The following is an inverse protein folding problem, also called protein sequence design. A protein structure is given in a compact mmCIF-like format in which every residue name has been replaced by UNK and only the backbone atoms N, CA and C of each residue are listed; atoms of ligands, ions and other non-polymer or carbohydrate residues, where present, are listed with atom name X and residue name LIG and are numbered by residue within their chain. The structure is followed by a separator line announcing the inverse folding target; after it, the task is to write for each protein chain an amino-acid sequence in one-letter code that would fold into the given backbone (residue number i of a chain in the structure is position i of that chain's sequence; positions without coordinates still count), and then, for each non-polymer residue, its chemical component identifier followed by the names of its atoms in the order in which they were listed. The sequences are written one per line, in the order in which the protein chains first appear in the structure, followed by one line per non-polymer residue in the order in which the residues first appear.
data_IF_899106876991
#
_entry.id   IF_899106876991
#
_cell.length_a   1.000
_cell.length_b   1.000
_cell.length_c   1.000
_cell.angle_alpha   90.00
_cell.angle_beta   90.00
_cell.angle_gamma   90.00
#
_symmetry.space_group_name_H-M   'P 1'
#
loop_
_entity.id
_entity.type
_entity.pdbx_description
1 polymer ?
#
# COMPACT_ATOMS: atom_id res chain seq x y z
N UNK A 1 5.47 11.18 -18.40
CA UNK A 1 4.49 11.43 -17.19
C UNK A 1 3.13 11.63 -16.71
N UNK A 2 2.46 10.83 -16.73
CA UNK A 2 0.87 10.52 -16.56
C UNK A 2 0.95 11.75 -15.46
N UNK A 3 -0.26 12.76 -15.45
CA UNK A 3 -0.51 13.57 -14.14
C UNK A 3 -1.31 13.46 -13.56
N UNK A 4 -0.58 13.68 -12.27
CA UNK A 4 -1.78 13.12 -10.92
C UNK A 4 -3.57 13.15 -11.37
N UNK A 5 -3.75 12.54 -10.99
CA UNK A 5 -5.87 12.36 -10.93
C UNK A 5 -6.04 13.06 -9.67
N UNK A 6 -6.44 13.70 -9.58
CA UNK A 6 -7.22 14.85 -8.73
C UNK A 6 -9.24 13.96 -8.11
N UNK A 7 -9.39 13.69 -6.84
CA UNK A 7 -10.58 13.20 -6.41
C UNK A 7 -11.32 14.33 -5.54
N UNK A 8 -12.66 13.92 -5.68
CA UNK A 8 -13.48 15.40 -4.64
C UNK A 8 -13.64 14.31 -3.43
N UNK A 9 -13.67 13.34 -3.42
CA UNK A 9 -13.38 12.28 -1.50
C UNK A 9 -12.53 11.13 -1.82
N UNK A 10 -12.20 11.08 -0.85
CA UNK A 10 -11.47 9.95 -0.37
C UNK A 10 -12.02 8.63 -0.89
N UNK A 11 -13.45 8.34 -0.29
CA UNK A 11 -13.88 7.08 -0.95
C UNK A 11 -13.94 6.77 -2.52
N UNK A 12 -14.28 8.13 -3.54
CA UNK A 12 -13.53 7.98 -5.00
C UNK A 12 -12.17 7.18 -5.11
N UNK A 13 -11.18 8.07 -4.74
CA UNK A 13 -10.17 7.16 -4.51
C UNK A 13 -9.69 6.02 -4.53
N UNK A 14 -10.46 5.38 -3.10
CA UNK A 14 -10.28 4.41 -2.67
C UNK A 14 -11.12 3.31 -3.62
N UNK A 15 -11.94 4.03 -3.91
CA UNK A 15 -13.05 2.79 -5.19
C UNK A 15 -12.22 2.39 -6.32
N UNK A 16 -11.48 3.58 -6.78
CA UNK A 16 -11.05 3.54 -8.07
C UNK A 16 -9.40 2.60 -7.85
N UNK A 17 -9.12 2.62 -6.92
CA UNK A 17 -7.98 1.94 -6.13
C UNK A 17 -7.48 0.50 -5.85
N UNK A 18 -9.22 0.47 -5.78
CA UNK A 18 -9.25 -0.88 -4.98
C UNK A 18 -8.89 -1.41 -3.83
N UNK A 19 -9.11 0.14 -2.69
CA UNK A 19 -8.50 0.06 -1.25
C UNK A 19 -9.79 -1.13 -0.51
N UNK A 20 -9.26 -1.80 0.63
CA UNK A 20 -10.41 -2.58 0.94
C UNK A 20 -11.10 -1.49 2.39
N UNK A 21 -12.58 -1.81 1.98
CA UNK A 21 -13.37 -0.91 2.43
C UNK A 21 -13.50 -0.84 4.08
N UNK A 22 -12.82 -2.28 4.76
CA UNK A 22 -12.49 -2.36 6.52
C UNK A 22 -11.42 -0.85 6.78
N UNK A 23 -10.60 -1.26 6.12
CA UNK A 23 -10.16 -0.11 6.46
C UNK A 23 -10.95 1.82 6.67
N UNK A 24 -11.62 1.91 6.16
CA UNK A 24 -12.23 3.03 5.87
C UNK A 24 -12.14 3.75 6.72
N UNK A 25 -12.57 3.53 8.03
CA UNK A 25 -12.84 4.27 9.51
C UNK A 25 -11.26 4.37 10.04
N UNK A 26 -10.33 3.83 9.40
CA UNK A 26 -8.54 4.32 9.76
C UNK A 26 -9.04 5.77 8.89
N UNK A 27 -8.97 5.80 7.37
CA UNK A 27 -8.74 6.49 6.94
C UNK A 27 -9.44 8.19 6.81
N UNK A 28 -10.67 7.62 7.82
CA UNK A 28 -11.13 8.57 7.91
C UNK A 28 -10.90 9.79 9.24
N UNK A 29 -10.64 8.64 10.52
CA UNK A 29 -10.32 9.20 11.39
C UNK A 29 -8.31 10.02 11.06
N UNK A 30 -8.06 9.48 10.07
CA UNK A 30 -6.45 9.86 9.54
C UNK A 30 -7.05 11.74 8.77
N UNK A 31 -8.08 11.72 8.21
CA UNK A 31 -8.45 13.01 7.54
C UNK A 31 -9.17 13.91 8.54
N UNK A 32 -10.39 13.19 9.47
CA UNK A 32 -10.18 13.85 10.59
C UNK A 32 -9.14 14.43 11.19
N UNK A 33 -8.44 14.38 11.77
CA UNK A 33 -7.03 14.41 12.29
C UNK A 33 -6.29 15.11 11.98
N UNK A 34 -6.09 15.06 10.29
CA UNK A 34 -5.16 15.84 9.49
C UNK A 34 -5.28 16.73 8.49
N UNK A 35 -5.70 17.98 8.42
CA UNK A 35 -6.56 18.18 7.41
C UNK A 35 -5.69 18.70 6.35
N UNK A 36 -6.17 18.10 5.35
CA UNK A 36 -6.12 18.15 3.35
C UNK A 36 -6.57 19.43 2.86
N UNK A 37 -6.03 19.27 1.88
CA UNK A 37 -5.92 20.71 0.71
C UNK A 37 -6.55 20.11 -0.55
N UNK A 38 -5.73 19.00 -0.47
CA UNK A 38 -6.37 17.95 -1.87
C UNK A 38 -5.76 16.43 -1.78
N UNK A 39 -6.49 16.07 -2.61
CA UNK A 39 -6.73 14.22 -3.10
C UNK A 39 -6.31 13.73 -3.80
N UNK A 40 -5.07 13.26 -4.35
CA UNK A 40 -4.17 13.15 -5.55
C UNK A 40 -4.06 11.84 -5.67
N UNK A 41 -4.08 11.37 -6.54
CA UNK A 41 -3.57 9.72 -7.15
C UNK A 41 -2.19 9.91 -7.91
N UNK A 42 -1.17 8.72 -7.84
CA UNK A 42 -0.12 7.85 -8.40
C UNK A 42 -0.49 6.93 -8.52
N UNK A 43 -0.15 6.59 -9.90
CA UNK A 43 -0.29 4.99 -10.67
C UNK A 43 0.53 3.91 -9.83
N UNK A 44 1.72 4.42 -9.18
CA UNK A 44 2.69 3.53 -9.14
C UNK A 44 2.83 3.72 -7.81
N UNK A 45 2.11 4.55 -7.10
CA UNK A 45 2.09 5.21 -5.75
C UNK A 45 1.32 5.07 -4.62
N UNK A 46 -0.09 4.85 -5.20
CA UNK A 46 -1.15 4.81 -4.49
C UNK A 46 -2.30 6.22 -4.54
N UNK A 47 -2.50 6.70 -3.52
CA UNK A 47 -3.52 7.82 -3.02
C UNK A 47 -2.51 8.58 -2.13
N UNK A 48 -2.21 10.05 -2.41
CA UNK A 48 -1.74 11.24 -1.54
C UNK A 48 -2.52 12.49 -1.44
N UNK A 49 -2.73 12.81 0.02
CA UNK A 49 -3.08 13.59 0.56
C UNK A 49 -2.21 14.93 1.17
N UNK A 50 -2.18 16.07 0.42
CA UNK A 50 -1.76 17.26 0.22
C UNK A 50 -2.17 17.89 1.76
N UNK A 51 -1.33 18.16 2.58
CA UNK A 51 -1.66 18.63 3.76
C UNK A 51 -1.71 20.03 3.59
N UNK A 52 -2.99 20.85 4.66
CA UNK A 52 -3.30 21.78 4.64
C UNK A 52 -2.24 22.83 4.93
N UNK A 53 -1.22 22.41 6.02
CA UNK A 53 -0.44 22.80 6.91
C UNK A 53 0.73 22.90 5.52
N UNK A 54 1.22 22.69 5.16
CA UNK A 54 1.90 22.75 3.58
C UNK A 54 3.20 21.73 4.13
N UNK A 55 3.06 20.59 5.35
CA UNK A 55 4.26 19.91 5.47
C UNK A 55 3.86 18.71 3.98
N UNK A 56 4.63 17.59 3.97
CA UNK A 56 4.77 16.69 3.51
C UNK A 56 3.47 15.73 3.30
N UNK A 57 3.18 15.31 1.84
CA UNK A 57 1.52 14.77 2.02
C UNK A 57 2.00 13.21 2.90
N UNK A 58 0.75 12.68 3.36
CA UNK A 58 0.44 11.74 3.60
C UNK A 58 0.05 10.56 2.24
N UNK A 59 0.88 9.52 2.22
CA UNK A 59 1.02 8.07 1.42
C UNK A 59 0.10 7.70 1.83
N UNK A 60 -0.71 6.91 1.16
CA UNK A 60 -1.71 5.63 1.30
C UNK A 60 -1.28 4.72 0.43
N UNK A 61 -0.59 3.75 0.30
CA UNK A 61 -0.46 2.99 -0.33
C UNK A 61 -1.18 1.45 0.36
N UNK A 62 -1.09 0.59 -0.47
CA UNK A 62 -2.00 -0.51 -0.29
C UNK A 62 -1.25 -1.76 1.34
N UNK A 63 -2.13 -1.02 2.12
CA UNK A 63 -1.56 -2.01 3.39
C UNK A 63 -0.54 -0.92 4.36
N UNK A 64 -0.41 0.49 4.40
CA UNK A 64 0.30 1.02 5.24
C UNK A 64 0.04 2.52 4.49
N UNK A 65 -0.10 3.49 5.92
CA UNK A 65 -0.18 4.96 5.87
C UNK A 65 1.06 5.47 5.84
N UNK A 66 1.78 6.06 5.52
CA UNK A 66 3.32 7.16 5.99
C UNK A 66 3.30 8.59 5.54
N UNK A 67 4.38 9.28 5.85
CA UNK A 67 4.34 10.42 5.99
C UNK A 67 4.20 11.47 7.21
N UNK A 68 3.62 10.66 8.00
CA UNK A 68 3.57 11.58 9.83
C UNK A 68 4.93 11.83 9.95
N UNK A 69 4.67 12.91 10.60
CA UNK A 69 6.14 13.60 11.81
C UNK A 69 6.28 13.11 12.46
N UNK A 70 5.68 13.27 13.47
CA UNK A 70 5.96 12.31 14.83
C UNK A 70 5.34 10.91 14.93
N UNK A 71 5.85 10.43 15.91
CA UNK A 71 5.21 8.93 16.74
C UNK A 71 3.62 9.17 17.04
N UNK A 72 3.68 10.08 17.65
CA UNK A 72 2.21 10.50 18.07
C UNK A 72 1.50 11.43 17.33
N UNK A 73 1.68 12.01 16.03
CA UNK A 73 1.05 12.15 15.08
C UNK A 73 0.26 10.67 14.37
N UNK A 74 1.16 9.63 14.34
CA UNK A 74 0.64 8.51 13.74
C UNK A 74 -0.26 7.72 14.08
N UNK A 75 -0.04 7.54 15.70
CA UNK A 75 -0.44 6.94 16.88
C UNK A 75 -1.97 7.40 16.60
N UNK A 76 -1.84 8.91 17.23
CA UNK A 76 -3.29 9.65 17.46
C UNK A 76 -4.35 9.90 15.95
N UNK A 77 -3.53 10.02 15.11
CA UNK A 77 -4.56 9.89 13.50
C UNK A 77 -5.44 8.44 13.28
N UNK A 78 -4.09 7.09 13.55
CA UNK A 78 -4.82 6.03 13.30
C UNK A 78 -5.16 5.65 14.56
N UNK A 79 -5.97 6.26 15.44
CA UNK A 79 -6.63 5.11 16.55
C UNK A 79 -5.91 4.25 17.24
N UNK A 80 -4.16 4.47 17.05
CA UNK A 80 -3.29 3.85 18.35
C UNK A 80 -2.90 2.66 17.62
N UNK A 81 -3.20 2.43 16.13
CA UNK A 81 -2.42 1.25 15.21
C UNK A 81 -0.57 2.07 15.92
N UNK A 82 -0.05 0.50 15.59
CA UNK A 82 1.53 0.48 15.97
C UNK A 82 2.22 1.31 14.92
N UNK A 83 2.74 2.79 14.82
CA UNK A 83 3.63 3.59 14.13
C UNK A 83 5.03 2.23 13.85
N UNK A 84 5.63 2.75 13.02
CA UNK A 84 7.01 2.08 12.61
C UNK A 84 7.44 3.37 11.79
N UNK A 85 9.07 3.21 11.76
CA UNK A 85 10.03 4.34 11.52
C UNK A 85 10.54 3.75 9.92
N UNK A 86 10.78 4.69 8.63
CA UNK A 86 10.58 4.48 7.92
C UNK A 86 11.96 4.05 7.60
N UNK A 87 12.86 2.79 7.17
CA UNK A 87 14.21 2.59 6.87
C UNK A 87 14.88 1.95 8.38
N UNK A 88 13.42 1.50 9.24
CA UNK A 88 13.82 0.67 10.21
C UNK A 88 13.73 -0.84 9.95
N UNK A 89 14.10 -1.64 10.52
CA UNK A 89 14.16 -3.18 10.26
C UNK A 89 13.39 -3.60 11.39
N UNK A 90 12.49 -4.55 11.07
CA UNK A 90 12.26 -5.59 12.30
C UNK A 90 13.28 -5.94 13.04
N UNK A 91 13.07 -5.32 14.50
CA UNK A 91 14.07 -5.36 15.77
C UNK A 91 15.20 -4.69 16.09
N UNK A 92 15.39 -3.53 15.17
CA UNK A 92 15.78 -2.38 15.38
C UNK A 92 15.80 -1.77 16.34
N UNK A 93 16.29 -1.18 17.38
CA UNK A 93 15.90 0.63 17.72
C UNK A 93 15.61 1.51 17.01
N UNK A 94 14.11 2.55 17.38
CA UNK A 94 14.24 3.31 16.47
C UNK A 94 15.72 4.21 16.21
N UNK A 95 15.91 4.74 14.87
CA UNK A 95 16.92 5.48 14.48
C UNK A 95 16.73 7.18 15.15
N UNK A 96 17.45 7.67 15.40
CA UNK A 96 18.00 9.12 15.65
C UNK A 96 16.85 9.83 14.45
N UNK A 97 15.69 10.48 15.10
CA UNK A 97 14.60 11.22 14.65
C UNK A 97 15.02 12.25 13.89
N UNK A 98 15.90 12.32 12.82
CA UNK A 98 15.75 13.50 12.08
C UNK A 98 14.95 13.96 11.34
N UNK A 99 14.98 15.55 10.67
CA UNK A 99 13.78 15.95 9.91
C UNK A 99 13.78 14.90 8.74
N UNK A 100 14.04 14.12 8.11
CA UNK A 100 14.28 13.01 6.83
C UNK A 100 13.35 11.74 7.63
N UNK A 101 13.36 12.28 8.76
CA UNK A 101 12.50 10.26 9.28
C UNK A 101 11.06 10.61 9.25
N UNK A 102 10.23 9.70 9.19
CA UNK A 102 8.71 9.74 8.42
C UNK A 102 8.53 8.49 8.99
N UNK A 103 7.02 8.88 9.75
CA UNK A 103 6.49 7.34 10.90
C UNK A 103 5.59 7.02 9.30
N UNK A 104 5.31 5.64 9.59
CA UNK A 104 3.71 5.26 8.72
C UNK A 104 3.04 4.05 9.84
N UNK A 105 2.66 3.84 9.37
CA UNK A 105 1.25 2.77 10.24
C UNK A 105 0.93 1.32 8.76
N UNK A 106 1.15 0.55 9.91
CA UNK A 106 -0.09 -1.22 8.85
C UNK A 106 -0.87 -0.67 9.09
N UNK A 107 -1.86 -1.03 7.82
CA UNK A 107 -3.39 -1.46 7.81
C UNK A 107 -3.30 -2.86 8.39
N UNK A 108 -4.82 -2.73 9.44
CA UNK A 108 -4.84 -4.82 9.64
C UNK A 108 -5.06 -5.16 8.60
N UNK A 109 -6.14 -4.41 6.97
CA UNK A 109 -6.36 -5.25 6.40
C UNK A 109 -5.37 -4.90 5.07
N UNK A 110 -4.43 -5.46 4.75
CA UNK A 110 -3.66 -5.39 4.05
C UNK A 110 -3.44 -6.06 2.34
N UNK A 111 -4.66 -7.23 2.87
CA UNK A 111 -5.00 -7.92 1.03
C UNK A 111 -6.79 -8.24 1.20
N UNK A 112 -7.12 -7.95 0.21
CA UNK A 112 -8.44 -8.46 -0.40
C UNK A 112 -8.39 -9.77 0.09
N UNK A 113 -9.01 -11.30 0.75
CA UNK A 113 -8.77 -12.16 1.50
C UNK A 113 -9.07 -12.92 0.26
N UNK A 114 -10.12 -12.50 -0.41
CA UNK A 114 -10.25 -13.22 -2.22
C UNK A 114 -9.14 -14.05 -2.97
N UNK A 115 -8.00 -13.65 -2.54
CA UNK A 115 -6.90 -14.46 -3.23
C UNK A 115 -5.91 -14.93 -2.73
N UNK A 116 -6.66 -16.13 -1.62
CA UNK A 116 -5.99 -17.39 -1.78
C UNK A 116 -5.15 -17.86 -2.07
N UNK A 117 -3.24 -17.27 -2.91
CA UNK A 117 -2.76 -18.06 -3.52
C UNK A 117 -1.68 -17.70 -3.03
N UNK A 118 -0.59 -18.63 -2.11
CA UNK A 118 0.80 -18.60 -2.34
C UNK A 118 1.08 -18.39 -3.77
N UNK A 119 1.92 -17.47 -4.01
CA UNK A 119 2.52 -16.81 -5.13
C UNK A 119 3.87 -17.80 -5.34
N UNK A 120 3.28 -18.43 -5.24
CA UNK A 120 4.51 -19.67 -6.38
C UNK A 120 3.29 -19.58 -7.65
N UNK A 121 3.34 -19.05 -8.71
CA UNK A 121 3.12 -19.00 -10.13
C UNK A 121 4.09 -20.49 -9.90
N UNK A 122 3.34 -21.50 -10.40
CA UNK A 122 3.43 -22.49 -11.14
C UNK A 122 4.22 -21.61 -12.25
N UNK A 123 5.82 -21.51 -12.77
CA UNK A 123 6.26 -21.59 -13.77
C UNK A 123 5.55 -22.86 -14.77
N UNK A 124 4.79 -22.56 -15.75
CA UNK A 124 4.22 -23.14 -17.12
C UNK A 124 5.70 -23.25 -17.51
N UNK A 125 6.26 -24.44 -18.02
CA UNK A 125 6.82 -24.87 -19.26
C UNK A 125 6.15 -24.40 -20.60
N UNK A 126 6.91 -24.27 -21.93
CA UNK A 126 5.74 -23.56 -23.08
C UNK A 126 5.16 -24.80 -23.54
N UNK A 127 3.88 -24.80 -24.24
CA UNK A 127 2.99 -25.90 -24.65
C UNK A 127 3.74 -26.82 -25.47
N UNK A 128 3.52 -27.94 -25.51
CA UNK A 128 4.34 -28.80 -26.03
C UNK A 128 3.26 -29.03 -27.81
N UNK A 129 4.87 -28.49 -28.84
CA UNK A 129 4.10 -28.22 -30.16
C UNK A 129 3.31 -28.82 -30.95
N UNK A 130 3.48 -30.12 -30.55
CA UNK A 130 2.53 -31.60 -31.51
C UNK A 130 1.26 -32.32 -30.36
N UNK A 131 0.76 -31.76 -29.31
CA UNK A 131 -0.04 -32.35 -28.79
C UNK A 131 -0.90 -30.70 -27.77
N UNK A 132 0.07 -29.90 -27.53
CA UNK A 132 -0.82 -28.38 -27.28
C UNK A 132 -0.78 -28.74 -25.25
N UNK A 133 -0.29 -29.69 -25.15
CA UNK A 133 -0.45 -29.61 -23.68
C UNK A 133 0.71 -29.21 -23.28
N UNK A 134 0.23 -28.62 -21.60
CA UNK A 134 1.14 -27.56 -20.89
C UNK A 134 2.05 -28.54 -20.04
N UNK A 135 3.41 -28.17 -20.37
CA UNK A 135 4.51 -29.02 -19.73
C UNK A 135 5.15 -28.78 -18.46
N UNK A 136 5.54 -29.18 -17.64
CA UNK A 136 6.56 -28.85 -16.17
C UNK A 136 7.84 -28.65 -16.81
N UNK A 137 8.12 -27.74 -15.83
CA UNK A 137 9.46 -27.13 -16.16
C UNK A 137 10.63 -28.28 -15.90
N UNK A 138 10.18 -29.41 -15.47
CA UNK A 138 11.36 -30.29 -15.79
C UNK A 138 11.70 -31.11 -17.20
N UNK A 139 10.81 -30.35 -18.59
CA UNK A 139 11.22 -30.15 -20.13
C UNK A 139 11.19 -31.54 -20.30
N UNK A 140 10.35 -32.56 -19.58
CA UNK A 140 10.45 -34.27 -20.11
C UNK A 140 8.90 -34.67 -20.16
N UNK A 141 8.42 -34.38 -21.37
CA UNK A 141 7.27 -35.05 -21.56
C UNK A 141 7.66 -36.34 -22.82
N UNK A 142 6.99 -37.54 -22.42
CA UNK A 142 7.34 -38.52 -23.29
C UNK A 142 5.95 -38.51 -24.21
N UNK A 143 5.71 -37.95 -25.42
CA UNK A 143 5.06 -37.41 -26.61
C UNK A 143 5.05 -39.01 -27.40
N UNK A 144 4.35 -40.03 -26.91
CA UNK A 144 4.30 -41.22 -28.21
C UNK A 144 3.71 -40.79 -29.46
#
# INVERSE_FOLDING_TARGET
MQTPREYATLEEAMRVHGFPEWNLHIYRNVIEAIPFRRISTHKDRGISLERQDGREPLWMVYGYISGFVTKEEARAATSGLTPWQRGQKKGEAPKLVTDKTRWGVTLPENRNRETGAAGTTPRHGDPCRDCGMVLPLSGVHDCA
#
